data_IF_140372880126
#
_entry.id   IF_140372880126
#
_cell.length_a   1.000
_cell.length_b   1.000
_cell.length_c   1.000
_cell.angle_alpha   90.00
_cell.angle_beta   90.00
_cell.angle_gamma   90.00
#
_symmetry.space_group_name_H-M   'P 1'
#
loop_
_entity.id
_entity.type
_entity.pdbx_description
1 polymer ?
#
# COMPACT_ATOMS: atom_id res chain seq x y z
N UNK A 1 41.87 11.34 -17.31
CA UNK A 1 40.48 11.80 -16.51
C UNK A 1 39.41 11.15 -18.23
N UNK A 2 39.91 11.44 -19.47
CA UNK A 2 38.90 10.74 -20.35
C UNK A 2 38.98 9.09 -20.78
N UNK A 3 39.72 8.73 -20.12
CA UNK A 3 39.76 7.44 -20.26
C UNK A 3 38.86 5.80 -19.76
N UNK A 4 38.86 6.53 -18.36
CA UNK A 4 38.02 5.71 -17.74
C UNK A 4 36.33 6.41 -18.13
N UNK A 5 36.15 7.51 -18.67
CA UNK A 5 34.51 7.62 -19.36
C UNK A 5 34.51 7.11 -20.14
N UNK A 6 35.43 6.83 -21.11
CA UNK A 6 35.36 5.90 -22.60
C UNK A 6 35.28 4.67 -21.96
N UNK A 7 35.62 3.90 -20.84
CA UNK A 7 35.36 2.35 -20.49
C UNK A 7 33.88 2.35 -20.31
N UNK A 8 33.48 3.52 -20.04
CA UNK A 8 32.17 3.80 -19.15
C UNK A 8 31.12 3.60 -20.22
N UNK A 9 31.29 4.45 -21.40
CA UNK A 9 30.21 4.51 -22.59
C UNK A 9 30.46 3.07 -23.05
N UNK A 10 31.41 2.87 -23.57
CA UNK A 10 31.81 1.58 -24.10
C UNK A 10 30.68 0.18 -23.35
N UNK A 11 31.14 0.48 -22.07
CA UNK A 11 30.35 -0.36 -21.67
C UNK A 11 28.58 -0.19 -21.38
N UNK A 12 28.09 0.61 -21.32
CA UNK A 12 27.16 1.35 -21.22
C UNK A 12 26.27 0.75 -23.01
N UNK A 13 26.96 1.09 -23.94
CA UNK A 13 26.62 0.68 -24.83
C UNK A 13 26.72 -0.70 -25.55
N UNK A 14 27.65 -1.75 -24.92
CA UNK A 14 27.22 -2.77 -24.72
C UNK A 14 26.62 -3.46 -23.91
N UNK A 15 26.18 -2.78 -23.16
CA UNK A 15 24.78 -3.54 -22.24
C UNK A 15 23.45 -3.24 -22.85
N UNK A 16 23.32 -2.03 -23.72
CA UNK A 16 22.21 -1.75 -23.99
C UNK A 16 22.12 -2.33 -25.39
N UNK A 17 23.09 -2.81 -26.31
CA UNK A 17 23.10 -3.60 -27.18
C UNK A 17 23.10 -5.01 -27.58
N UNK A 18 23.52 -5.75 -26.16
CA UNK A 18 23.39 -7.05 -25.64
C UNK A 18 22.00 -7.22 -25.20
N UNK A 19 21.19 -6.72 -23.93
CA UNK A 19 20.01 -6.64 -23.73
C UNK A 19 19.07 -6.71 -24.50
N UNK A 20 18.99 -5.52 -25.72
CA UNK A 20 17.72 -5.23 -26.63
C UNK A 20 18.00 -5.38 -27.64
N UNK A 21 18.65 -6.80 -28.18
CA UNK A 21 18.73 -6.95 -29.77
C UNK A 21 18.61 -8.16 -29.75
N UNK A 22 17.35 -8.83 -30.17
CA UNK A 22 16.88 -9.63 -31.08
C UNK A 22 16.22 -9.38 -31.80
N UNK A 23 15.39 -8.47 -32.93
CA UNK A 23 15.88 -9.11 -33.98
C UNK A 23 14.36 -9.76 -34.57
N UNK A 24 13.75 -9.35 -35.44
CA UNK A 24 12.38 -9.87 -36.09
C UNK A 24 11.56 -9.02 -36.90
N UNK A 25 12.32 -8.49 -37.61
CA UNK A 25 10.69 -8.08 -39.08
C UNK A 25 10.27 -8.85 -39.55
N UNK A 26 8.77 -8.59 -39.59
CA UNK A 26 7.76 -8.21 -40.50
C UNK A 26 6.57 -8.10 -40.49
N UNK A 27 5.96 -7.16 -40.55
CA UNK A 27 4.34 -7.20 -40.79
C UNK A 27 3.72 -6.10 -40.21
N UNK A 28 3.57 -4.69 -41.51
CA UNK A 28 3.27 -3.57 -41.14
C UNK A 28 1.59 -4.15 -41.10
N UNK A 29 0.84 -3.83 -39.72
CA UNK A 29 -0.25 -3.79 -39.62
C UNK A 29 -0.68 -2.84 -38.88
N UNK A 30 -1.21 -1.61 -38.89
CA UNK A 30 -1.64 -0.50 -38.65
C UNK A 30 -2.53 -0.59 -37.67
N UNK A 31 -2.95 -1.61 -36.59
CA UNK A 31 -3.99 -1.95 -35.69
C UNK A 31 -3.39 -1.32 -34.56
N UNK A 32 -3.10 -0.02 -34.43
CA UNK A 32 -3.27 1.27 -33.38
C UNK A 32 -5.02 0.84 -32.60
N UNK A 33 -4.64 -0.38 -31.33
CA UNK A 33 -5.66 -0.42 -30.36
C UNK A 33 -5.98 0.79 -29.60
N UNK A 34 -6.65 2.22 -30.42
CA UNK A 34 -7.48 3.12 -29.58
C UNK A 34 -8.35 2.35 -28.85
N UNK A 35 -7.81 2.16 -27.52
CA UNK A 35 -8.55 2.00 -26.33
C UNK A 35 -9.26 3.35 -26.03
N UNK A 36 -11.14 3.19 -25.63
CA UNK A 36 -11.84 4.37 -25.59
C UNK A 36 -11.41 4.90 -24.15
N UNK A 37 -11.44 6.30 -24.17
CA UNK A 37 -11.60 7.04 -22.63
C UNK A 37 -12.59 6.11 -22.02
N UNK A 38 -11.90 5.15 -20.73
CA UNK A 38 -12.77 5.00 -19.58
C UNK A 38 -14.50 5.70 -19.12
N UNK A 39 -15.05 4.96 -18.90
CA UNK A 39 -16.38 5.58 -18.35
C UNK A 39 -16.04 5.50 -16.67
N UNK A 40 -15.85 6.67 -15.78
CA UNK A 40 -15.75 7.14 -14.72
C UNK A 40 -16.92 7.38 -14.37
N UNK A 41 -17.23 6.43 -13.42
CA UNK A 41 -18.45 6.42 -12.48
C UNK A 41 -18.28 6.69 -11.02
N UNK A 42 -18.58 8.13 -10.82
CA UNK A 42 -18.42 8.92 -9.94
C UNK A 42 -19.52 8.24 -9.03
N UNK A 43 -19.03 7.58 -8.17
CA UNK A 43 -20.07 7.44 -6.89
C UNK A 43 -20.36 8.86 -5.71
N UNK A 44 -21.01 9.20 -5.87
CA UNK A 44 -21.52 10.57 -4.58
C UNK A 44 -21.59 9.80 -3.05
N UNK A 45 -21.40 10.28 -2.20
CA UNK A 45 -21.52 10.14 -1.29
C UNK A 45 -22.59 11.24 -1.03
N UNK A 46 -23.07 10.77 0.02
CA UNK A 46 -24.02 11.80 0.74
C UNK A 46 -23.88 12.24 2.26
N UNK A 47 -24.03 13.46 2.37
CA UNK A 47 -23.42 14.06 3.68
C UNK A 47 -24.67 14.48 4.87
N UNK A 48 -24.88 13.44 5.50
CA UNK A 48 -25.79 13.50 6.76
C UNK A 48 -25.26 15.07 7.76
N UNK A 49 -26.13 16.27 7.32
CA UNK A 49 -25.78 17.07 8.57
C UNK A 49 -26.71 16.88 9.88
N UNK A 50 -26.04 16.97 10.69
CA UNK A 50 -26.80 16.83 12.28
C UNK A 50 -26.15 18.40 12.94
N UNK A 51 -27.60 18.80 12.84
CA UNK A 51 -27.87 20.28 13.59
C UNK A 51 -27.48 20.46 15.05
N UNK A 52 -26.83 21.19 15.71
CA UNK A 52 -27.02 22.12 16.72
C UNK A 52 -27.84 21.87 17.68
N UNK A 53 -27.34 21.73 18.92
CA UNK A 53 -28.46 21.98 20.12
C UNK A 53 -27.33 22.96 21.40
N UNK A 54 -28.46 24.09 21.39
CA UNK A 54 -28.14 24.96 22.74
C UNK A 54 -28.12 24.59 23.92
N UNK A 55 -27.52 25.70 24.41
CA UNK A 55 -27.33 26.67 25.87
C UNK A 55 -28.30 25.93 26.21
N UNK A 56 -28.12 25.42 27.94
CA UNK A 56 -28.55 26.24 29.51
C UNK A 56 -27.25 26.04 30.45
N UNK A 57 -27.47 27.26 31.13
CA UNK A 57 -27.07 27.87 32.42
C UNK A 57 -26.33 27.24 33.04
N UNK A 58 -25.55 28.42 34.00
CA UNK A 58 -24.61 27.85 35.12
C UNK A 58 -25.39 26.97 36.25
N UNK A 59 -24.77 26.34 37.40
CA UNK A 59 -25.44 26.11 38.81
C UNK A 59 -23.86 26.17 39.95
N UNK A 60 -23.66 26.79 41.13
CA UNK A 60 -22.59 27.88 41.96
C UNK A 60 -21.81 27.26 42.62
N UNK A 61 -21.16 28.40 42.68
CA UNK A 61 -19.51 28.31 43.67
C UNK A 61 -20.36 27.97 45.04
N UNK A 62 -19.42 26.20 45.41
CA UNK A 62 -19.27 25.98 46.89
C UNK A 62 -18.00 26.14 47.37
N UNK A 63 -17.76 26.16 48.01
CA UNK A 63 -15.84 26.98 48.93
C UNK A 63 -15.10 25.63 49.47
N UNK A 64 -13.85 25.97 49.82
CA UNK A 64 -12.92 24.52 49.71
C UNK A 64 -12.53 24.07 50.87
N UNK A 65 -13.00 22.61 51.21
CA UNK A 65 -12.42 21.93 52.36
C UNK A 65 -11.51 20.73 51.78
N UNK A 66 -10.36 20.01 53.01
CA UNK A 66 -8.61 20.45 53.42
C UNK A 66 -7.71 19.43 52.44
N UNK A 67 -7.26 19.77 51.83
CA UNK A 67 -5.96 18.83 51.47
C UNK A 67 -5.42 17.82 52.81
N UNK A 68 -5.49 16.51 52.47
CA UNK A 68 -4.30 15.24 52.69
C UNK A 68 -3.93 14.46 51.30
N UNK A 69 -2.70 13.69 51.82
CA UNK A 69 -2.03 13.59 51.06
C UNK A 69 -1.91 12.71 49.23
N UNK A 70 -0.51 12.88 48.70
CA UNK A 70 -1.23 12.33 47.21
C UNK A 70 -0.90 10.88 47.41
N UNK A 71 -2.08 10.51 47.10
CA UNK A 71 -1.84 9.11 46.60
C UNK A 71 -1.76 8.45 45.58
N UNK A 72 -0.80 7.96 44.85
CA UNK A 72 0.20 7.28 43.42
C UNK A 72 -0.89 7.55 42.06
N UNK A 73 -0.72 7.91 41.14
CA UNK A 73 -1.31 8.22 39.68
C UNK A 73 -2.39 6.75 39.38
N UNK A 74 -3.99 7.29 39.54
CA UNK A 74 -4.67 6.08 39.88
C UNK A 74 -4.68 5.80 37.69
N UNK A 75 -4.27 4.92 37.84
CA UNK A 75 -5.04 4.42 36.45
C UNK A 75 -5.99 4.70 36.22
N UNK A 76 -6.49 5.75 35.73
CA UNK A 76 -8.84 5.82 35.63
C UNK A 76 -9.07 4.86 34.53
N UNK A 77 -10.47 4.66 34.88
CA UNK A 77 -11.36 3.68 34.72
C UNK A 77 -11.08 2.90 32.96
N UNK A 78 -11.92 1.82 32.79
CA UNK A 78 -11.49 1.01 31.71
C UNK A 78 -11.88 1.64 30.18
N UNK A 79 -10.87 1.97 29.77
CA UNK A 79 -11.25 2.60 28.48
C UNK A 79 -11.80 1.75 27.78
N UNK A 80 -13.01 1.62 26.82
CA UNK A 80 -13.40 1.00 26.09
C UNK A 80 -12.23 0.50 25.15
N UNK A 81 -12.06 -1.06 24.96
CA UNK A 81 -10.96 -1.10 23.93
C UNK A 81 -10.80 -0.39 22.80
N UNK A 82 -10.26 0.45 22.28
CA UNK A 82 -10.20 1.07 20.49
C UNK A 82 -9.04 0.28 20.14
N UNK A 83 -9.64 0.47 18.59
CA UNK A 83 -8.96 -0.01 17.58
C UNK A 83 -8.10 1.43 17.11
N UNK A 84 -6.57 0.94 17.59
CA UNK A 84 -5.40 2.26 16.53
C UNK A 84 -4.53 1.54 15.51
N UNK A 85 -3.58 2.21 15.12
CA UNK A 85 -2.95 1.98 14.01
C UNK A 85 -1.74 2.38 14.10
N UNK A 86 -0.35 1.41 13.67
CA UNK A 86 1.06 1.60 13.88
C UNK A 86 1.02 2.71 12.76
N UNK A 87 1.63 3.96 13.46
CA UNK A 87 2.09 5.48 12.19
C UNK A 87 3.39 5.59 12.09
N UNK A 88 4.83 4.35 12.69
CA UNK A 88 6.05 4.23 12.52
C UNK A 88 6.31 3.07 12.17
N UNK A 89 7.51 2.81 11.12
CA UNK A 89 7.74 1.64 10.66
C UNK A 89 8.48 0.85 11.95
N UNK A 90 8.82 -0.21 12.01
CA UNK A 90 9.13 -1.08 12.67
C UNK A 90 9.48 -0.57 14.08
N UNK A 91 8.00 -0.31 15.08
CA UNK A 91 8.02 0.05 16.69
C UNK A 91 7.88 -1.38 17.36
N UNK A 92 9.40 -1.06 18.01
CA UNK A 92 9.16 -2.36 19.41
C UNK A 92 8.12 -2.33 20.31
N UNK A 93 7.36 -3.85 20.44
CA UNK A 93 6.56 -3.57 21.21
C UNK A 93 7.39 -4.54 22.63
N UNK A 94 7.68 -3.57 23.74
CA UNK A 94 7.71 -3.94 25.04
C UNK A 94 7.38 -4.21 26.22
N UNK A 95 8.01 -5.40 26.78
CA UNK A 95 6.93 -5.82 28.45
C UNK A 95 7.25 -4.49 29.06
N UNK A 96 7.97 -3.21 29.20
CA UNK A 96 7.97 -2.28 30.18
C UNK A 96 7.86 -0.89 29.34
N UNK A 97 8.03 0.16 30.13
CA UNK A 97 7.38 1.52 29.17
C UNK A 97 9.21 1.91 29.34
N UNK A 98 10.34 1.47 30.22
CA UNK A 98 11.07 2.25 30.36
C UNK A 98 11.96 2.39 29.04
N UNK A 99 11.89 1.56 28.07
CA UNK A 99 12.35 1.75 26.78
C UNK A 99 13.54 1.26 26.50
N UNK A 100 13.78 0.26 27.79
CA UNK A 100 15.31 -0.60 27.19
C UNK A 100 15.26 -1.90 26.38
N UNK A 101 16.64 -2.21 25.58
CA UNK A 101 16.55 -2.54 24.37
C UNK A 101 16.13 -4.15 24.75
N UNK A 102 16.62 -4.36 25.59
CA UNK A 102 16.34 -5.94 26.22
C UNK A 102 14.92 -6.75 26.71
N UNK A 103 13.61 -5.53 26.35
CA UNK A 103 12.40 -6.17 26.73
C UNK A 103 11.22 -5.98 25.32
N UNK A 104 12.01 -6.02 24.31
CA UNK A 104 11.56 -6.27 22.95
C UNK A 104 10.77 -7.73 22.76
N UNK A 105 9.59 -7.53 22.56
CA UNK A 105 8.52 -9.01 22.58
C UNK A 105 8.32 -9.44 20.93
N UNK A 106 8.03 -8.29 20.25
CA UNK A 106 7.99 -7.92 18.64
C UNK A 106 8.67 -6.55 18.31
N UNK A 107 8.57 -6.96 16.96
CA UNK A 107 8.23 -5.29 16.31
C UNK A 107 7.05 -5.34 15.25
N UNK A 108 6.90 -4.38 15.01
CA UNK A 108 5.31 -4.22 14.95
C UNK A 108 5.94 -2.98 13.49
N UNK A 109 5.00 -3.41 12.49
CA UNK A 109 5.17 -2.85 11.21
C UNK A 109 4.09 -1.81 10.99
N UNK A 110 4.19 -1.25 10.36
CA UNK A 110 3.72 0.40 9.69
C UNK A 110 2.54 -0.49 9.20
N UNK A 111 1.38 0.29 9.60
CA UNK A 111 0.32 0.39 9.26
C UNK A 111 -0.63 -1.00 10.25
N UNK A 112 0.06 -1.70 11.04
CA UNK A 112 -0.45 -2.79 11.92
C UNK A 112 -1.62 -2.14 12.56
N UNK A 113 -2.92 -2.95 13.02
CA UNK A 113 -3.68 -3.00 13.34
C UNK A 113 -3.58 -3.66 14.98
N UNK A 114 -3.85 -2.60 15.96
CA UNK A 114 -3.86 -2.54 17.53
C UNK A 114 -4.81 -2.63 18.04
N UNK A 115 -4.97 -3.31 19.58
CA UNK A 115 -6.14 -2.87 20.25
C UNK A 115 -5.03 -2.35 21.52
N UNK A 116 -6.07 -0.79 21.73
CA UNK A 116 -5.15 0.19 22.65
C UNK A 116 -5.81 -0.59 23.98
N UNK A 117 -5.42 -0.76 25.33
CA UNK A 117 -5.53 -1.43 26.46
C UNK A 117 -5.33 0.18 27.39
N UNK A 118 -4.72 0.82 27.39
CA UNK A 118 -4.35 1.84 27.91
C UNK A 118 -3.35 2.87 27.66
N UNK A 119 -3.38 4.21 27.93
CA UNK A 119 -2.30 5.26 27.64
C UNK A 119 -2.28 6.57 28.15
N UNK A 120 -0.71 6.69 28.23
CA UNK A 120 -0.57 8.18 29.59
C UNK A 120 0.44 8.52 27.80
N UNK A 121 0.85 9.83 28.35
CA UNK A 121 1.59 10.64 27.27
C UNK A 121 2.69 10.45 26.95
N UNK A 122 3.15 9.56 27.74
CA UNK A 122 4.66 8.58 26.76
C UNK A 122 4.19 7.65 26.54
N UNK A 123 3.57 6.48 26.53
CA UNK A 123 3.35 5.24 26.64
C UNK A 123 2.49 4.89 26.47
N UNK A 124 1.62 4.13 25.54
CA UNK A 124 0.27 2.99 25.09
C UNK A 124 0.41 1.70 25.60
N UNK A 125 -0.12 1.48 26.02
CA UNK A 125 -0.24 -0.40 26.93
C UNK A 125 -1.47 -0.98 25.24
N UNK A 126 -0.85 -1.71 24.45
CA UNK A 126 -1.26 -2.43 23.25
C UNK A 126 -1.35 -3.64 23.14
N UNK A 127 -2.74 -4.29 22.68
CA UNK A 127 -2.21 -5.82 22.03
C UNK A 127 -2.07 -6.13 20.84
N UNK A 128 -1.57 -6.97 20.23
CA UNK A 128 -1.14 -7.36 18.94
C UNK A 128 -1.66 -8.65 18.90
N UNK A 129 -2.47 -8.84 18.29
CA UNK A 129 -2.98 -10.90 18.69
C UNK A 129 -2.71 -10.86 19.89
N UNK A 130 -2.15 -12.17 20.08
CA UNK A 130 -1.87 -12.94 21.69
C UNK A 130 -0.75 -11.98 22.31
N UNK A 131 -0.07 -11.19 21.78
CA UNK A 131 1.34 -10.11 22.48
C UNK A 131 0.39 -8.92 23.01
N UNK A 132 0.74 -8.59 24.33
CA UNK A 132 0.82 -7.34 24.73
C UNK A 132 1.89 -6.48 25.73
N UNK A 133 1.88 -5.48 25.48
CA UNK A 133 3.37 -4.41 25.54
C UNK A 133 2.88 -3.12 25.49
N UNK A 134 3.97 -2.34 25.33
CA UNK A 134 4.00 -1.24 25.65
C UNK A 134 4.91 -0.44 24.07
N UNK A 135 4.15 0.53 23.55
CA UNK A 135 4.80 1.31 22.54
C UNK A 135 4.94 2.62 22.98
N UNK A 136 5.66 3.34 22.74
CA UNK A 136 5.38 5.03 22.81
C UNK A 136 4.26 5.53 21.86
N UNK A 137 3.39 6.45 22.71
CA UNK A 137 2.03 7.16 22.55
C UNK A 137 1.97 7.81 20.93
N UNK A 138 3.79 8.26 20.44
CA UNK A 138 3.29 8.78 19.41
C UNK A 138 3.38 8.05 18.09
N UNK A 139 3.72 6.48 18.51
CA UNK A 139 3.93 5.59 17.35
C UNK A 139 2.34 5.17 16.71
N UNK A 140 1.59 5.69 17.68
CA UNK A 140 0.36 5.02 17.48
C UNK A 140 -1.18 6.45 16.74
N UNK A 141 -1.76 6.44 16.02
CA UNK A 141 -2.97 6.87 15.32
C UNK A 141 -4.52 6.16 15.78
N UNK A 142 -5.34 6.64 16.06
CA UNK A 142 -6.99 6.31 15.55
C UNK A 142 -7.15 6.32 14.10
N UNK A 143 -7.36 6.90 13.66
CA UNK A 143 -8.24 6.71 12.17
C UNK A 143 -7.08 6.08 11.12
N UNK A 144 -7.64 5.09 10.56
CA UNK A 144 -7.00 4.23 9.47
C UNK A 144 -6.11 5.24 8.28
N UNK A 145 -7.12 6.15 8.20
CA UNK A 145 -7.26 7.30 7.25
C UNK A 145 -5.29 8.35 7.54
N UNK A 146 -5.05 7.74 8.32
CA UNK A 146 -4.05 8.53 8.88
C UNK A 146 -3.15 8.39 8.82
N UNK A 147 -3.18 6.84 8.35
CA UNK A 147 -2.03 5.55 7.70
C UNK A 147 -2.38 5.19 6.59
N UNK A 148 -3.28 4.65 6.29
CA UNK A 148 -3.44 4.10 4.39
C UNK A 148 -3.66 5.37 4.01
N UNK A 149 -2.72 4.93 2.75
CA UNK A 149 -3.38 5.88 1.24
C UNK A 149 -4.61 6.04 0.69
N UNK A 150 -5.38 7.31 0.75
CA UNK A 150 -6.24 7.28 -0.52
C UNK A 150 -6.20 7.92 -1.66
N UNK A 151 -6.39 7.02 -2.57
CA UNK A 151 -6.15 7.38 -3.91
C UNK A 151 -7.65 7.87 -4.65
N UNK A 152 -7.35 9.31 -5.32
CA UNK A 152 -8.53 9.45 -6.41
C UNK A 152 -7.77 9.50 -7.69
N UNK A 153 -9.03 8.92 -8.44
CA UNK A 153 -8.80 8.14 -9.70
C UNK A 153 -8.48 9.58 -10.80
N UNK A 154 -6.89 9.87 -11.45
CA UNK A 154 -6.83 10.52 -12.17
C UNK A 154 -5.73 11.60 -11.68
N UNK A 155 -5.03 11.62 -10.20
CA UNK A 155 -4.22 12.03 -9.70
C UNK A 155 -2.91 11.12 -9.51
N UNK A 156 -2.00 12.72 -10.12
CA UNK A 156 -1.01 11.78 -10.04
C UNK A 156 0.11 11.99 -8.86
N UNK A 157 -0.06 10.68 -8.14
CA UNK A 157 0.87 10.16 -7.06
C UNK A 157 2.45 10.24 -7.22
N UNK A 158 3.24 11.45 -7.16
CA UNK A 158 4.91 11.77 -6.97
C UNK A 158 5.21 10.94 -5.94
N UNK A 159 6.30 11.14 -6.17
CA UNK A 159 7.59 10.16 -5.25
C UNK A 159 7.39 11.16 -3.52
N UNK A 160 7.11 11.97 -3.36
CA UNK A 160 6.78 12.92 -2.24
C UNK A 160 5.58 12.91 -2.05
N UNK A 161 4.58 12.65 -2.65
CA UNK A 161 3.10 12.34 -2.37
C UNK A 161 2.52 11.38 -0.78
N UNK A 162 1.99 12.06 -0.26
CA UNK A 162 1.12 11.47 1.20
C UNK A 162 1.10 10.52 0.95
N UNK A 163 0.07 9.93 -0.03
CA UNK A 163 -0.54 8.74 -0.32
C UNK A 163 0.44 7.45 -0.96
N UNK A 164 1.49 8.02 -1.38
CA UNK A 164 2.85 6.95 -2.31
C UNK A 164 3.88 7.22 -0.38
N UNK A 165 4.27 7.83 0.19
CA UNK A 165 4.91 7.75 1.06
C UNK A 165 4.51 6.78 2.43
N UNK A 166 3.01 6.75 2.65
CA UNK A 166 2.17 6.42 2.96
C UNK A 166 2.63 4.36 2.39
N UNK A 167 2.09 4.00 1.46
CA UNK A 167 1.75 3.46 0.76
C UNK A 167 3.20 2.68 0.85
N UNK A 168 4.33 3.30 0.74
CA UNK A 168 5.60 2.58 0.67
C UNK A 168 5.78 2.33 2.02
N UNK A 169 5.39 3.19 3.07
CA UNK A 169 5.83 2.75 4.59
C UNK A 169 5.29 1.44 4.75
N UNK A 170 3.65 1.11 3.86
CA UNK A 170 3.30 -0.63 4.38
C UNK A 170 3.83 -1.43 3.89
N UNK A 171 4.33 -0.80 2.56
CA UNK A 171 5.16 -2.44 1.71
C UNK A 171 7.24 -1.92 2.21
N UNK A 172 6.98 -1.82 3.38
CA UNK A 172 8.66 -1.36 3.59
C UNK A 172 9.47 -1.35 2.31
N UNK A 173 9.11 -0.55 1.69
CA UNK A 173 10.03 -0.06 0.26
C UNK A 173 10.15 -1.11 -0.31
N UNK A 174 9.54 -2.19 -0.19
CA UNK A 174 9.96 -3.46 -1.35
C UNK A 174 10.92 -3.42 -2.31
N UNK A 175 10.18 -2.40 -2.97
CA UNK A 175 11.12 -2.22 -4.50
C UNK A 175 11.47 -1.03 -4.59
N UNK A 176 12.58 -0.62 -3.13
CA UNK A 176 13.34 0.55 -3.22
C UNK A 176 12.91 1.98 -4.41
N UNK A 177 11.76 1.91 -4.33
CA UNK A 177 11.19 3.00 -5.17
C UNK A 177 11.36 4.30 -4.58
N UNK A 178 11.39 4.42 -3.51
CA UNK A 178 11.83 5.32 -2.64
C UNK A 178 12.84 5.97 -2.44
N UNK A 179 14.33 5.45 -2.20
CA UNK A 179 15.41 5.82 -2.72
C UNK A 179 15.93 6.39 -4.40
N UNK A 180 14.72 5.49 -5.09
CA UNK A 180 15.15 6.53 -6.50
C UNK A 180 14.24 7.93 -6.99
N UNK A 181 13.34 8.01 -5.88
CA UNK A 181 12.66 8.88 -5.80
C UNK A 181 11.21 8.95 -7.28
N UNK A 182 11.20 7.66 -7.67
CA UNK A 182 10.24 7.45 -8.84
C UNK A 182 8.66 7.74 -7.81
N UNK A 183 8.36 8.49 -9.37
CA UNK A 183 6.50 8.11 -9.11
C UNK A 183 5.89 6.52 -8.17
N UNK A 184 4.60 6.80 -8.07
CA UNK A 184 4.11 5.69 -7.51
C UNK A 184 3.69 4.34 -8.81
N UNK A 185 4.40 3.29 -8.85
CA UNK A 185 4.28 2.17 -9.68
C UNK A 185 3.03 1.16 -9.22
N UNK A 186 2.73 0.65 -10.66
CA UNK A 186 1.94 -0.05 -10.55
C UNK A 186 2.29 -1.54 -10.17
N UNK A 187 3.79 -2.14 -9.61
CA UNK A 187 4.01 -2.70 -8.87
C UNK A 187 3.57 -2.83 -7.49
N UNK A 188 3.98 -1.56 -7.28
CA UNK A 188 3.81 -1.08 -5.36
C UNK A 188 2.22 -1.45 -5.44
N UNK A 189 1.65 -0.66 -5.74
CA UNK A 189 0.39 -0.58 -5.57
C UNK A 189 -0.19 -1.67 -5.54
N UNK A 190 -0.07 -2.69 -6.27
CA UNK A 190 -0.87 -4.06 -6.58
C UNK A 190 -0.34 -4.82 -5.10
N UNK A 191 0.90 -4.65 -5.21
CA UNK A 191 1.53 -5.49 -3.78
C UNK A 191 0.79 -4.88 -2.61
N UNK A 192 0.44 -3.59 -2.36
CA UNK A 192 -0.06 -2.78 -1.41
C UNK A 192 -1.41 -3.27 -1.54
N UNK A 193 -2.16 -3.47 -2.08
CA UNK A 193 -3.79 -4.10 -2.49
C UNK A 193 -3.56 -5.18 -2.34
N UNK A 194 -2.56 -6.58 -2.05
CA UNK A 194 -2.27 -7.94 -1.93
C UNK A 194 -2.04 -7.64 -0.50
N UNK A 195 -1.34 -6.83 0.17
CA UNK A 195 -0.96 -6.92 1.70
C UNK A 195 -2.66 -6.35 2.47
N UNK A 196 -3.17 -5.43 1.98
CA UNK A 196 -4.49 -5.10 2.42
C UNK A 196 -5.60 -6.19 2.48
N UNK A 197 -5.39 -6.92 1.85
CA UNK A 197 -6.17 -8.65 2.07
C UNK A 197 -5.40 -9.21 3.10
N UNK A 198 -4.57 -9.38 3.14
CA UNK A 198 -3.45 -10.32 4.08
C UNK A 198 -3.05 -11.23 3.35
N UNK A 199 -2.39 -11.05 2.24
CA UNK A 199 -1.92 -11.79 1.11
C UNK A 199 -0.46 -10.95 0.97
N UNK A 200 0.21 -12.57 1.58
CA UNK A 200 2.18 -11.64 1.30
C UNK A 200 2.39 -12.55 0.36
N UNK A 201 3.39 -12.40 -0.56
CA UNK A 201 3.99 -12.72 -1.62
C UNK A 201 4.94 -13.33 -1.02
N UNK A 202 4.87 -14.61 -1.20
CA UNK A 202 6.90 -15.23 -0.71
C UNK A 202 7.63 -15.50 -2.08
N UNK A 203 8.05 -14.18 -1.65
CA UNK A 203 8.93 -13.99 -3.23
C UNK A 203 10.38 -14.51 -2.82
N UNK A 204 10.64 -15.49 -4.03
CA UNK A 204 11.91 -16.54 -4.04
C UNK A 204 13.23 -14.84 -4.00
N UNK A 205 14.29 -15.31 -3.98
CA UNK A 205 15.44 -14.51 -4.10
C UNK A 205 15.69 -13.74 -5.68
N UNK A 206 15.13 -13.77 -6.55
CA UNK A 206 15.09 -13.16 -7.94
C UNK A 206 14.97 -12.00 -7.70
N UNK A 207 15.64 -11.60 -8.94
CA UNK A 207 15.58 -9.87 -9.34
C UNK A 207 15.50 -9.87 -10.34
N UNK A 208 15.25 -8.79 -11.20
CA UNK A 208 14.18 -7.78 -10.61
C UNK A 208 12.79 -8.02 -10.65
N UNK A 209 11.79 -7.76 -9.72
CA UNK A 209 10.83 -7.95 -9.63
C UNK A 209 9.58 -6.91 -10.40
N UNK A 210 9.98 -6.49 -11.42
CA UNK A 210 9.43 -5.75 -11.95
C UNK A 210 8.02 -6.33 -12.80
N UNK A 211 6.73 -5.23 -13.28
CA UNK A 211 5.77 -5.64 -14.52
C UNK A 211 6.69 -6.29 -15.26
N UNK A 212 6.18 -7.31 -16.42
CA UNK A 212 6.49 -8.71 -16.75
C UNK A 212 7.08 -9.78 -16.66
N UNK A 213 7.47 -9.30 -15.05
CA UNK A 213 8.22 -10.95 -14.63
C UNK A 213 7.40 -11.47 -13.68
N UNK A 214 6.03 -10.61 -13.18
CA UNK A 214 5.55 -11.30 -11.75
C UNK A 214 5.27 -13.08 -11.98
N UNK A 215 4.30 -13.09 -13.28
CA UNK A 215 3.88 -14.18 -13.36
C UNK A 215 4.95 -15.78 -13.86
N UNK A 216 6.04 -15.06 -14.48
CA UNK A 216 7.53 -15.75 -14.55
C UNK A 216 8.16 -15.93 -12.87
N UNK A 217 8.14 -15.33 -12.13
CA UNK A 217 8.96 -15.67 -11.29
C UNK A 217 7.63 -16.51 -10.17
N UNK A 218 6.69 -15.98 -9.49
CA UNK A 218 5.79 -16.56 -8.76
C UNK A 218 5.01 -17.80 -9.60
N UNK A 219 5.47 -17.73 -11.09
CA UNK A 219 5.46 -19.68 -11.25
C UNK A 219 5.99 -20.53 -10.42
N UNK A 220 7.05 -20.35 -9.85
CA UNK A 220 7.98 -21.48 -9.10
C UNK A 220 7.58 -21.42 -7.59
N UNK A 221 6.69 -20.28 -7.05
CA UNK A 221 5.91 -20.54 -5.66
C UNK A 221 4.73 -21.00 -5.61
N UNK A 222 4.73 -22.29 -4.48
CA UNK A 222 4.01 -22.51 -4.40
C UNK A 222 2.57 -22.33 -4.09
N UNK A 223 2.18 -20.91 -3.47
CA UNK A 223 1.53 -20.29 -3.13
C UNK A 223 0.19 -19.45 -4.09
N UNK A 224 1.35 -19.39 -5.06
CA UNK A 224 0.47 -18.43 -6.51
C UNK A 224 0.29 -19.99 -7.65
N UNK A 225 -0.73 -19.20 -8.50
CA UNK A 225 -1.30 -19.98 -9.28
C UNK A 225 -1.36 -19.36 -10.60
N UNK A 226 -0.66 -19.25 -12.08
CA UNK A 226 -0.83 -18.72 -12.97
C UNK A 226 -1.95 -19.33 -14.16
N UNK A 227 -2.79 -18.24 -14.55
CA UNK A 227 -4.09 -18.93 -15.23
C UNK A 227 -4.02 -17.94 -16.23
N UNK A 228 -4.92 -18.00 -17.31
CA UNK A 228 -5.82 -17.20 -18.07
C UNK A 228 -7.12 -16.44 -17.88
N UNK A 229 -7.54 -16.90 -16.47
CA UNK A 229 -8.51 -16.50 -16.38
C UNK A 229 -8.72 -15.76 -15.24
N UNK A 230 -9.35 -14.58 -14.69
CA UNK A 230 -9.64 -13.69 -13.84
C UNK A 230 -9.70 -14.30 -12.72
N UNK A 231 -9.44 -13.89 -11.47
CA UNK A 231 -10.41 -14.06 -10.05
C UNK A 231 -10.07 -12.92 -8.97
N UNK A 232 -10.71 -12.49 -8.09
CA UNK A 232 -11.57 -11.54 -7.23
C UNK A 232 -9.97 -11.62 -6.28
N UNK A 233 -9.08 -10.86 -6.69
CA UNK A 233 -7.89 -10.47 -5.38
C UNK A 233 -6.63 -11.03 -6.59
N UNK A 234 -6.79 -11.71 -7.69
CA UNK A 234 -5.74 -11.62 -8.68
C UNK A 234 -5.11 -10.27 -9.40
N UNK A 235 -3.56 -10.67 -9.69
CA UNK A 235 -2.86 -9.41 -10.27
C UNK A 235 -2.92 -9.86 -11.76
N UNK A 236 -3.37 -9.28 -12.38
CA UNK A 236 -3.50 -9.09 -13.73
C UNK A 236 -2.23 -8.27 -14.39
N UNK A 237 -1.28 -9.15 -14.90
CA UNK A 237 -0.28 -8.60 -15.65
C UNK A 237 -0.45 -9.20 -17.39
N UNK A 238 -0.02 -7.70 -18.04
CA UNK A 238 -0.27 -7.73 -19.27
C UNK A 238 1.13 -6.82 -20.21
N UNK A 239 0.88 -6.86 -21.40
CA UNK A 239 1.94 -5.73 -22.20
C UNK A 239 0.98 -4.77 -22.81
N UNK A 240 1.15 -3.34 -22.63
CA UNK A 240 1.01 -2.16 -22.91
C UNK A 240 1.28 -2.25 -24.45
N UNK A 241 0.56 -1.56 -25.28
CA UNK A 241 0.54 -1.37 -27.30
C UNK A 241 2.10 -0.41 -27.20
N UNK A 242 2.78 -0.64 -25.89
CA UNK A 242 4.01 0.39 -26.21
C UNK A 242 5.11 -0.32 -25.97
N UNK A 243 4.56 -1.57 -25.49
CA UNK A 243 5.71 -2.97 -25.01
C UNK A 243 5.96 -2.89 -23.70
N UNK A 244 5.32 -1.70 -23.01
CA UNK A 244 5.20 -2.00 -21.37
C UNK A 244 4.79 -2.90 -21.00
N UNK A 245 5.29 -3.65 -20.25
CA UNK A 245 4.75 -5.03 -19.31
C UNK A 245 4.10 -3.65 -18.13
N UNK A 246 2.90 -4.13 -17.53
CA UNK A 246 2.09 -2.97 -16.65
C UNK A 246 1.37 -4.49 -15.53
N UNK A 247 1.19 -3.86 -14.28
CA UNK A 247 0.53 -5.05 -13.65
C UNK A 247 -1.28 -4.30 -13.29
N UNK A 248 -2.42 -4.61 -13.12
CA UNK A 248 -3.61 -4.24 -12.15
C UNK A 248 -4.16 -5.24 -11.25
N UNK A 249 -4.66 -5.02 -9.98
CA UNK A 249 -4.85 -5.56 -9.62
C UNK A 249 -6.89 -5.61 -9.67
N UNK A 250 -7.22 -7.16 -9.42
CA UNK A 250 -8.43 -7.54 -9.94
C UNK A 250 -9.70 -7.23 -8.99
N UNK A 251 -10.42 -6.13 -8.79
CA UNK A 251 -11.13 -5.84 -8.09
C UNK A 251 -12.71 -6.84 -7.59
N UNK A 252 -13.07 -6.74 -8.82
CA UNK A 252 -14.59 -7.39 -9.00
C UNK A 252 -14.13 -8.05 -10.34
N UNK A 253 -15.09 -9.37 -10.33
CA UNK A 253 -15.44 -10.26 -11.57
C UNK A 253 -16.90 -10.46 -11.77
N UNK A 254 -17.00 -9.91 -13.35
CA UNK A 254 -18.87 -9.80 -13.84
C UNK A 254 -18.80 -11.29 -14.35
N UNK A 255 -20.17 -11.65 -14.96
CA UNK A 255 -19.89 -12.49 -15.73
C UNK A 255 -19.41 -12.62 -17.29
N UNK A 256 -19.47 -10.75 -17.73
CA UNK A 256 -18.80 -10.56 -19.29
C UNK A 256 -17.49 -9.20 -19.01
N UNK A 257 -16.95 -8.84 -17.70
CA UNK A 257 -16.23 -8.13 -17.42
C UNK A 257 -15.13 -8.12 -15.99
N UNK A 258 -14.27 -7.28 -16.13
CA UNK A 258 -13.78 -6.84 -14.86
C UNK A 258 -13.53 -5.68 -14.22
N UNK A 259 -13.72 -5.57 -12.91
CA UNK A 259 -13.41 -4.27 -12.46
C UNK A 259 -11.68 -3.99 -12.02
N UNK A 260 -10.91 -3.75 -12.67
CA UNK A 260 -9.57 -3.52 -11.80
C UNK A 260 -9.18 -2.06 -11.36
N UNK A 261 -7.96 -2.12 -10.63
CA UNK A 261 -7.38 -0.75 -10.13
C UNK A 261 -5.97 -0.91 -10.62
N UNK A 262 -5.19 0.19 -10.25
CA UNK A 262 -4.03 0.33 -11.25
C UNK A 262 -3.53 1.81 -10.82
N UNK A 263 -1.85 1.57 -10.75
CA UNK A 263 -1.32 3.13 -10.69
C UNK A 263 -0.27 2.92 -12.03
N UNK A 264 -0.05 4.08 -12.23
CA UNK A 264 1.37 4.32 -13.53
C UNK A 264 0.34 4.27 -14.39
N UNK A 265 -0.54 4.64 -14.85
CA UNK A 265 -1.95 4.64 -15.98
C UNK A 265 -3.02 5.46 -15.65
N UNK A 266 -3.02 6.53 -16.90
CA UNK A 266 -2.75 6.09 -18.75
C UNK A 266 -0.94 7.16 -18.43
N UNK A 267 -0.84 7.33 -17.41
CA UNK A 267 0.46 8.12 -17.20
C UNK A 267 1.24 7.58 -16.01
N UNK A 268 2.45 8.21 -15.46
CA UNK A 268 3.18 7.97 -14.81
C UNK A 268 2.78 8.34 -13.57
N UNK A 269 2.96 7.34 -12.26
CA UNK A 269 2.24 8.00 -10.78
C UNK A 269 0.65 7.96 -10.79
N UNK A 270 -0.22 7.99 -12.03
CA UNK A 270 -1.38 8.56 -11.81
C UNK A 270 -2.28 7.30 -11.71
N UNK A 271 -3.04 7.42 -10.74
CA UNK A 271 -3.84 5.95 -9.93
C UNK A 271 -5.89 6.34 -11.14
N UNK A 272 -5.70 4.96 -11.48
CA UNK A 272 -6.69 4.64 -12.35
C UNK A 272 -7.81 3.82 -11.79
N UNK A 273 -9.26 3.29 -11.68
CA UNK A 273 -10.19 2.12 -12.10
C UNK A 273 -10.64 2.47 -13.02
N UNK A 274 -11.16 0.87 -13.60
CA UNK A 274 -11.47 0.72 -15.03
C UNK A 274 -12.78 -0.37 -15.00
N UNK A 275 -13.13 -0.63 -15.79
CA UNK A 275 -14.01 -1.60 -15.93
C UNK A 275 -13.70 -2.57 -17.59
N UNK A 276 -13.50 -3.26 -17.37
CA UNK A 276 -12.52 -4.28 -18.91
C UNK A 276 -13.93 -4.77 -19.31
N UNK A 277 -13.96 -4.92 -20.41
CA UNK A 277 -15.06 -6.18 -20.86
C UNK A 277 -14.09 -7.24 -21.46
N UNK A 278 -15.37 -8.24 -21.67
CA UNK A 278 -14.58 -9.71 -21.83
C UNK A 278 -13.47 -9.68 -23.10
N UNK A 279 -14.02 -8.87 -24.25
CA UNK A 279 -12.92 -8.98 -25.45
C UNK A 279 -12.18 -7.68 -25.54
N UNK A 280 -12.31 -7.22 -24.35
CA UNK A 280 -11.14 -5.95 -24.19
C UNK A 280 -9.76 -6.40 -23.37
N UNK A 281 -10.12 -7.43 -21.96
CA UNK A 281 -9.04 -8.01 -21.35
C UNK A 281 -8.51 -8.89 -22.18
N UNK A 282 -8.99 -10.06 -23.07
CA UNK A 282 -8.95 -10.76 -23.32
C UNK A 282 -8.00 -10.34 -24.34
N UNK A 283 -8.06 -9.39 -25.21
CA UNK A 283 -7.05 -8.56 -26.19
C UNK A 283 -5.94 -8.33 -25.86
N UNK A 284 -5.31 -8.12 -24.04
CA UNK A 284 -4.08 -7.55 -23.61
C UNK A 284 -3.34 -9.15 -23.68
N UNK A 285 -4.07 -10.06 -24.24
CA UNK A 285 -3.71 -11.83 -23.29
C UNK A 285 -3.15 -11.74 -21.79
N UNK A 286 -3.29 -11.38 -20.69
CA UNK A 286 -3.09 -11.04 -19.40
C UNK A 286 -2.30 -12.76 -19.40
N UNK A 287 -1.97 -12.40 -18.19
CA UNK A 287 -1.71 -13.78 -17.37
C UNK A 287 -2.04 -13.35 -15.66
N UNK A 288 -3.14 -14.09 -15.54
CA UNK A 288 -3.66 -13.69 -14.14
C UNK A 288 -2.66 -14.26 -13.29
N UNK A 289 -2.75 -13.90 -11.56
CA UNK A 289 -1.50 -14.41 -10.85
C UNK A 289 -2.64 -14.36 -9.55
N UNK A 290 -3.42 -15.54 -8.87
CA UNK A 290 -3.94 -16.03 -8.48
C UNK A 290 -2.87 -16.49 -6.62
N UNK A 291 -2.95 -15.07 -5.51
CA UNK A 291 -2.22 -16.17 -4.45
C UNK A 291 -2.80 -16.56 -3.56
N UNK A 292 -2.95 -17.64 -2.69
CA UNK A 292 -3.53 -18.13 -1.62
C UNK A 292 -2.50 -17.87 -0.34
#
# INVERSE_FOLDING_TARGET
>A
MNILLAVVEDLYTFAVSVLFRRQGQVGNSNDTLYLPPSRVVSAVRETTDIDSYRHTSPVPMAEPVPVAPATAPSMAAPQKHTLVYCAKSRVPLRTTPDGASDTTIAMIPYGEMLMLLAADDAYAHVALGDKRGYVPSTAIVQKAADVYPTFMIGEENGAHDINTVRLRSVIDDEFSAGLTQLPLGAHEYVYYRLLRRGVHLAWPDIRPRTPGAWAKILSTVSSAKIGDEPSVGSVMEFVLSDEKAHLAYVDKVFNDSIQISEADWPSHGIYNERVLVEAEWKALAPSFIAVS
#
